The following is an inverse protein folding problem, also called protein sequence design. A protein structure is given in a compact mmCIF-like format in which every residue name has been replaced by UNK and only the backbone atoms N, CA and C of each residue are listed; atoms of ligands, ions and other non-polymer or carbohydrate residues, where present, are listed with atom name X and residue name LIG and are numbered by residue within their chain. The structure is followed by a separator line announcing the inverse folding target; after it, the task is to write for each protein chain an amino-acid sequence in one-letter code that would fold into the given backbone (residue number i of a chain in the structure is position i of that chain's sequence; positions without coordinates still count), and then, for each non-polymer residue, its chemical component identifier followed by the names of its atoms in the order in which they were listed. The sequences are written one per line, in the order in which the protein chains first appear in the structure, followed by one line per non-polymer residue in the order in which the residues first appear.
data_IF_931493550610
#
_entry.id   IF_931493550610
#
_cell.length_a   1.000
_cell.length_b   1.000
_cell.length_c   1.000
_cell.angle_alpha   90.00
_cell.angle_beta   90.00
_cell.angle_gamma   90.00
#
_symmetry.space_group_name_H-M   'P 1'
#
loop_
_entity.id
_entity.type
_entity.pdbx_description
1 polymer ?
#
# COMPACT_ATOMS: atom_id res chain seq x y z
N UNK A 1 27.98 9.89 44.98
CA UNK A 1 28.59 9.53 43.81
C UNK A 1 27.35 8.08 43.31
N UNK A 2 27.17 6.97 44.40
CA UNK A 2 26.52 5.77 44.54
C UNK A 2 24.77 6.27 43.88
N UNK A 3 24.21 7.67 44.39
CA UNK A 3 22.59 7.95 43.88
C UNK A 3 22.77 8.21 42.63
N UNK A 4 23.82 9.04 41.91
CA UNK A 4 24.06 9.61 40.45
C UNK A 4 24.42 8.59 39.67
N UNK A 5 25.41 7.46 40.40
CA UNK A 5 25.31 6.32 39.35
C UNK A 5 24.09 5.23 39.16
N UNK A 6 22.53 5.39 40.19
CA UNK A 6 21.39 4.60 40.31
C UNK A 6 20.31 5.13 39.53
N UNK A 7 20.60 6.57 39.71
CA UNK A 7 19.54 7.59 38.68
C UNK A 7 20.22 7.31 37.27
N UNK A 8 21.24 7.45 36.89
CA UNK A 8 21.84 7.16 35.21
C UNK A 8 21.44 5.71 34.98
N UNK A 9 21.97 4.80 35.66
CA UNK A 9 21.13 3.37 35.45
C UNK A 9 19.63 3.65 35.12
N UNK A 10 18.97 4.40 36.14
CA UNK A 10 17.08 3.91 36.04
C UNK A 10 17.02 4.66 34.61
N UNK A 11 17.55 5.94 34.30
CA UNK A 11 17.32 6.77 32.61
C UNK A 11 18.14 5.95 31.76
N UNK A 12 19.26 5.34 31.65
CA UNK A 12 19.24 4.08 30.85
C UNK A 12 18.59 3.21 30.47
N UNK A 13 17.60 2.35 31.72
CA UNK A 13 17.01 1.59 31.71
C UNK A 13 15.79 1.68 30.93
N UNK A 14 14.95 3.09 31.21
CA UNK A 14 14.12 3.84 31.02
C UNK A 14 13.96 3.62 29.36
N UNK A 15 15.00 4.79 28.86
CA UNK A 15 15.33 4.88 27.29
C UNK A 15 15.27 3.40 26.38
N UNK A 16 15.92 2.36 27.30
CA UNK A 16 15.65 0.98 26.60
C UNK A 16 14.85 0.82 26.32
N UNK A 17 14.26 0.00 27.65
CA UNK A 17 12.45 0.05 27.14
C UNK A 17 11.64 0.50 26.02
N UNK A 18 11.86 2.09 26.46
CA UNK A 18 11.20 2.95 25.23
C UNK A 18 11.88 2.46 23.63
N UNK A 19 12.81 2.32 23.36
CA UNK A 19 13.61 2.07 22.42
C UNK A 19 13.06 0.69 21.97
N UNK A 20 12.93 -0.29 22.78
CA UNK A 20 12.22 -1.71 22.32
C UNK A 20 10.71 -1.37 22.24
N UNK A 21 9.81 -1.09 22.46
CA UNK A 21 8.61 -0.67 22.52
C UNK A 21 8.41 0.26 21.00
N UNK A 22 9.35 0.86 21.06
CA UNK A 22 9.75 1.99 19.09
C UNK A 22 9.79 0.83 18.11
N UNK A 23 10.98 0.18 18.71
CA UNK A 23 11.23 -1.51 17.39
C UNK A 23 10.36 -1.84 17.37
N UNK A 24 9.84 -2.60 18.47
CA UNK A 24 8.62 -3.37 18.18
C UNK A 24 7.53 -2.62 17.48
N UNK A 25 6.90 -1.76 17.77
CA UNK A 25 5.63 -0.66 16.64
C UNK A 25 6.26 -0.35 15.64
N UNK A 26 7.34 -0.52 15.32
CA UNK A 26 7.77 0.01 13.79
C UNK A 26 8.02 -1.32 13.34
N UNK A 27 8.33 -2.26 13.35
CA UNK A 27 8.35 -3.59 13.02
C UNK A 27 6.50 -3.89 12.38
N UNK A 28 6.13 -4.04 13.75
CA UNK A 28 4.59 -4.36 13.52
C UNK A 28 3.83 -3.16 12.72
N UNK A 29 4.18 -2.02 12.41
CA UNK A 29 3.51 -1.33 11.17
C UNK A 29 4.12 -1.24 9.87
N UNK A 30 5.32 -2.05 9.78
CA UNK A 30 5.78 -2.60 8.89
C UNK A 30 5.11 -3.57 7.84
N UNK A 31 4.92 -4.53 8.62
CA UNK A 31 3.92 -6.10 8.29
C UNK A 31 2.71 -5.27 7.82
N UNK A 32 1.97 -4.43 8.40
CA UNK A 32 0.76 -4.29 8.43
C UNK A 32 0.64 -3.00 7.52
N UNK A 33 1.61 -2.23 6.46
CA UNK A 33 1.90 -1.66 5.86
C UNK A 33 1.58 -2.50 4.50
N UNK A 34 2.58 -3.68 4.62
CA UNK A 34 2.83 -5.11 3.50
C UNK A 34 1.83 -5.56 2.96
N UNK A 35 1.23 -5.80 4.16
CA UNK A 35 -0.31 -6.46 3.63
C UNK A 35 -1.71 -5.39 3.57
N UNK A 36 -1.61 -4.15 3.47
CA UNK A 36 -2.63 -3.01 3.02
C UNK A 36 -2.25 -2.85 1.48
N UNK A 37 -0.97 -2.82 1.33
CA UNK A 37 -0.40 -2.44 0.20
C UNK A 37 -0.43 -3.91 -0.93
N UNK A 38 -0.70 -5.27 -0.43
CA UNK A 38 -1.00 -6.62 -1.01
C UNK A 38 -2.21 -6.23 -1.09
N UNK A 39 -3.58 -5.94 -0.39
CA UNK A 39 -4.34 -5.70 -0.40
C UNK A 39 -5.09 -4.65 -0.97
N UNK A 40 -4.48 -4.05 -1.13
CA UNK A 40 -4.90 -2.86 -2.22
C UNK A 40 -4.35 -3.23 -4.09
N UNK A 41 -3.22 -3.79 -4.18
CA UNK A 41 -2.75 -4.34 -5.10
C UNK A 41 -3.95 -5.73 -6.04
N UNK A 42 -4.19 -6.26 -5.27
CA UNK A 42 -4.97 -7.43 -5.29
C UNK A 42 -6.28 -7.03 -5.98
N UNK A 43 -6.85 -6.43 -4.83
CA UNK A 43 -8.23 -5.32 -5.43
C UNK A 43 -8.04 -4.84 -6.62
N UNK A 44 -6.93 -3.94 -6.62
CA UNK A 44 -6.91 -3.15 -8.05
C UNK A 44 -6.85 -4.25 -9.43
N UNK A 45 -6.10 -5.06 -9.47
CA UNK A 45 -5.30 -5.70 -10.77
C UNK A 45 -6.90 -6.64 -10.71
N UNK A 46 -7.06 -7.49 -9.74
CA UNK A 46 -7.62 -9.23 -9.60
C UNK A 46 -8.92 -8.85 -8.71
N UNK A 47 -9.37 -7.97 -8.32
CA UNK A 47 -10.56 -8.26 -7.12
C UNK A 47 -12.06 -9.19 -7.06
N UNK A 48 -12.01 -9.26 -5.83
CA UNK A 48 -12.51 -11.16 -5.59
C UNK A 48 -12.02 -11.78 -6.79
N UNK A 49 -10.73 -11.78 -7.12
CA UNK A 49 -10.43 -12.96 -7.74
C UNK A 49 -11.31 -12.73 -8.94
N UNK A 50 -11.76 -11.67 -9.40
CA UNK A 50 -12.13 -11.38 -10.78
C UNK A 50 -11.45 -11.04 -11.66
N UNK A 51 -11.90 -10.60 -12.78
CA UNK A 51 -11.25 -9.12 -14.00
C UNK A 51 -11.69 -7.77 -13.23
N UNK A 52 -11.10 -7.10 -13.64
CA UNK A 52 -11.11 -5.99 -12.67
C UNK A 52 -12.17 -5.17 -13.89
N UNK A 53 -12.14 -5.30 -14.85
CA UNK A 53 -13.83 -4.83 -16.05
C UNK A 53 -15.31 -4.98 -15.38
N UNK A 54 -15.06 -6.65 -14.64
CA UNK A 54 -16.21 -7.36 -14.41
C UNK A 54 -17.09 -6.46 -13.21
N UNK A 55 -15.91 -5.69 -12.42
CA UNK A 55 -16.38 -5.60 -10.87
C UNK A 55 -16.47 -4.23 -10.66
N UNK A 56 -15.48 -3.15 -11.40
CA UNK A 56 -15.31 -1.84 -11.21
C UNK A 56 -16.21 -1.19 -12.63
N UNK A 57 -17.40 -0.66 -12.64
CA UNK A 57 -17.75 0.17 -13.64
C UNK A 57 -16.86 0.98 -14.24
N UNK A 58 -16.97 1.28 -15.33
CA UNK A 58 -16.14 2.67 -16.33
C UNK A 58 -15.86 3.95 -15.29
N UNK A 59 -17.89 4.33 -14.72
CA UNK A 59 -17.11 5.38 -14.19
C UNK A 59 -16.49 5.85 -12.87
N UNK A 60 -16.23 4.58 -12.30
CA UNK A 60 -15.20 5.06 -10.97
C UNK A 60 -13.56 4.97 -11.61
N UNK A 61 -13.21 4.41 -12.72
CA UNK A 61 -12.24 5.08 -13.39
C UNK A 61 -11.95 6.32 -13.83
N UNK A 62 -13.59 6.88 -14.10
CA UNK A 62 -13.09 8.15 -14.69
C UNK A 62 -13.22 8.91 -13.47
N UNK A 63 -13.75 8.83 -12.25
CA UNK A 63 -13.88 9.45 -11.23
C UNK A 63 -12.23 9.51 -10.52
N UNK A 64 -11.39 8.79 -11.01
CA UNK A 64 -10.30 8.41 -10.34
C UNK A 64 -9.05 9.09 -11.57
N UNK A 65 -9.44 8.99 -12.73
CA UNK A 65 -8.04 9.79 -13.84
C UNK A 65 -8.81 11.00 -14.94
N UNK A 66 -9.83 11.30 -14.68
CA UNK A 66 -10.22 11.89 -15.62
C UNK A 66 -11.02 11.40 -17.05
N UNK A 67 -11.80 12.75 -17.86
CA UNK A 67 -12.00 11.96 -18.85
C UNK A 67 -11.34 11.61 -19.85
N UNK A 68 -10.17 12.29 -19.91
CA UNK A 68 -8.94 12.25 -20.73
C UNK A 68 -8.33 10.29 -20.75
N UNK A 69 -8.89 9.52 -20.01
CA UNK A 69 -8.57 8.16 -19.83
C UNK A 69 -9.28 7.44 -21.02
N UNK A 70 -10.49 7.89 -21.40
CA UNK A 70 -10.82 7.60 -22.70
C UNK A 70 -10.75 7.75 -23.94
N UNK A 71 -9.91 8.90 -24.04
CA UNK A 71 -9.06 9.19 -25.31
C UNK A 71 -7.86 8.14 -25.53
N UNK A 72 -7.36 8.33 -24.48
CA UNK A 72 -5.55 7.25 -24.09
C UNK A 72 -6.13 6.00 -24.54
N UNK A 73 -7.10 5.58 -24.22
CA UNK A 73 -7.86 3.94 -24.41
C UNK A 73 -7.63 3.71 -25.68
N UNK A 74 -8.90 4.57 -26.27
CA UNK A 74 -9.73 4.50 -27.90
C UNK A 74 -7.87 4.25 -28.51
N UNK A 75 -6.99 5.46 -28.66
CA UNK A 75 -5.85 5.38 -29.32
C UNK A 75 -5.10 4.13 -29.27
N UNK A 76 -5.14 3.39 -28.00
CA UNK A 76 -3.80 2.45 -27.80
C UNK A 76 -4.68 0.88 -27.50
N UNK A 77 -6.44 0.60 -27.86
CA UNK A 77 -6.81 -0.54 -27.97
C UNK A 77 -6.45 -1.45 -29.18
N UNK A 78 -5.71 -2.30 -29.39
CA UNK A 78 -5.46 -2.94 -30.47
C UNK A 78 -6.91 -3.57 -31.23
N UNK A 79 -7.21 -3.48 -32.48
CA UNK A 79 -8.10 -3.94 -33.23
C UNK A 79 -8.13 -5.03 -33.75
N UNK A 80 -7.04 -5.68 -33.41
CA UNK A 80 -6.53 -7.27 -34.40
C UNK A 80 -5.87 -8.23 -33.19
N UNK A 81 -6.21 -7.76 -31.91
CA UNK A 81 -5.67 -9.04 -30.97
C UNK A 81 -6.77 -9.20 -29.93
N UNK A 82 -6.97 -10.14 -29.55
CA UNK A 82 -7.91 -10.55 -28.38
C UNK A 82 -6.56 -11.14 -27.26
N UNK A 83 -5.21 -10.31 -27.11
CA UNK A 83 -4.88 -10.61 -26.35
C UNK A 83 -4.95 -9.70 -24.90
N UNK A 84 -4.95 -10.07 -23.57
CA UNK A 84 -5.33 -9.56 -22.30
C UNK A 84 -4.11 -7.65 -22.63
N UNK A 85 -4.76 -6.97 -22.58
CA UNK A 85 -3.98 -5.56 -22.15
C UNK A 85 -3.85 -5.04 -20.85
N UNK A 86 -3.36 -4.68 -20.71
CA UNK A 86 -2.72 -4.09 -19.35
C UNK A 86 -2.36 -2.62 -19.44
N UNK A 87 -3.25 -1.81 -18.69
CA UNK A 87 -3.02 -0.07 -19.26
C UNK A 87 -2.44 0.24 -18.02
N UNK A 88 -1.53 0.78 -18.03
CA UNK A 88 -1.21 1.58 -17.04
C UNK A 88 -1.19 3.43 -17.33
N UNK A 89 -1.41 4.20 -16.83
CA UNK A 89 -2.02 6.23 -16.64
C UNK A 89 -0.45 6.50 -17.35
#
# INVERSE_FOLDING_TARGET
LVDAASNSGQKMQYQLTNLERKAAAAVQNRSDQVENDALRLENSLFPEKTLQERLYGCISLLARFGMALLDRLYERIPLDSGDHQVFSP
#
